data_IF_600314955630
#
_entry.id   IF_600314955630
#
_cell.length_a   1.000
_cell.length_b   1.000
_cell.length_c   1.000
_cell.angle_alpha   90.00
_cell.angle_beta   90.00
_cell.angle_gamma   90.00
#
_symmetry.space_group_name_H-M   'P 1'
#
loop_
_entity.id
_entity.type
_entity.pdbx_description
1 polymer ?
#
# COMPACT_ATOMS: atom_id res chain seq x y z
N UNK A 1 -11.25 23.96 -24.23
CA UNK A 1 -10.82 24.00 -23.05
C UNK A 1 -11.38 22.46 -22.07
N UNK A 2 -10.51 21.86 -22.36
CA UNK A 2 -10.39 20.36 -21.75
C UNK A 2 -10.41 20.17 -20.32
N UNK A 3 -11.61 19.72 -20.45
CA UNK A 3 -11.63 19.58 -18.33
C UNK A 3 -11.17 17.96 -18.25
N UNK A 4 -9.48 17.83 -17.74
CA UNK A 4 -8.51 16.82 -17.53
C UNK A 4 -9.38 16.70 -15.85
N UNK A 5 -10.40 15.91 -15.82
CA UNK A 5 -11.22 14.91 -14.62
C UNK A 5 -10.14 14.00 -14.33
N UNK A 6 -9.07 13.79 -13.79
CA UNK A 6 -8.58 12.88 -13.35
C UNK A 6 -9.32 11.29 -12.46
N UNK A 7 -9.66 10.86 -13.26
CA UNK A 7 -10.36 9.63 -13.03
C UNK A 7 -9.04 8.50 -12.28
N UNK A 8 -8.83 9.15 -11.10
CA UNK A 8 -8.39 8.44 -10.32
C UNK A 8 -8.74 6.77 -9.80
N UNK A 9 -9.27 5.83 -10.70
CA UNK A 9 -9.91 4.88 -10.78
C UNK A 9 -8.96 3.67 -9.63
N UNK A 10 -9.03 3.45 -8.12
CA UNK A 10 -8.35 2.74 -7.93
C UNK A 10 -9.56 1.88 -7.09
N UNK A 11 -9.33 0.70 -8.20
CA UNK A 11 -10.94 -0.58 -8.05
C UNK A 11 -10.71 -1.27 -6.42
N UNK A 12 -11.81 -1.08 -6.01
CA UNK A 12 -11.64 -1.16 -4.83
C UNK A 12 -11.79 -2.89 -4.57
N UNK A 13 -10.99 -3.44 -3.94
CA UNK A 13 -11.00 -4.57 -3.38
C UNK A 13 -11.31 -4.97 -2.26
N UNK A 14 -12.09 -6.18 -1.81
CA UNK A 14 -13.06 -6.41 -0.95
C UNK A 14 -11.80 -7.94 -0.05
N UNK A 15 -11.85 -7.47 0.97
CA UNK A 15 -10.82 -8.64 1.97
C UNK A 15 -11.74 -9.19 2.77
N UNK A 16 -12.13 -10.47 2.85
CA UNK A 16 -12.51 -11.29 4.15
C UNK A 16 -11.52 -11.38 4.69
N UNK A 17 -11.51 -11.41 6.33
CA UNK A 17 -10.61 -12.03 6.99
C UNK A 17 -11.62 -11.79 8.41
N UNK A 18 -11.00 -12.93 9.77
CA UNK A 18 -11.75 -13.05 10.54
C UNK A 18 -11.63 -11.49 11.42
N UNK A 19 -12.58 -11.62 12.36
CA UNK A 19 -12.93 -9.99 13.43
C UNK A 19 -11.89 -10.01 13.72
N UNK A 20 -10.86 -10.65 14.86
CA UNK A 20 -9.99 -10.67 15.59
C UNK A 20 -8.22 -10.46 14.68
N UNK A 21 -8.59 -10.60 13.38
CA UNK A 21 -7.63 -10.10 12.32
C UNK A 21 -7.72 -8.69 12.41
N UNK A 22 -9.06 -8.37 12.24
CA UNK A 22 -9.11 -7.08 11.50
C UNK A 22 -8.93 -5.91 12.99
N UNK A 23 -9.37 -6.52 14.02
CA UNK A 23 -9.31 -5.68 15.18
C UNK A 23 -7.54 -5.29 15.18
N UNK A 24 -6.56 -6.25 15.07
CA UNK A 24 -5.21 -6.10 15.20
C UNK A 24 -4.60 -4.95 13.89
N UNK A 25 -5.58 -5.20 12.89
CA UNK A 25 -4.88 -4.18 11.61
C UNK A 25 -5.20 -2.88 12.12
N UNK A 26 -7.11 -2.63 12.42
CA UNK A 26 -7.31 -1.40 13.05
C UNK A 26 -6.05 -0.78 13.93
N UNK A 27 -5.83 -1.75 15.08
CA UNK A 27 -5.17 -0.97 16.14
C UNK A 27 -3.51 -0.40 15.30
N UNK A 28 -2.93 -1.80 14.76
CA UNK A 28 -1.79 -1.07 13.36
C UNK A 28 -1.52 0.17 12.86
N UNK A 29 -2.67 0.26 12.34
CA UNK A 29 -3.20 1.44 11.37
C UNK A 29 -3.01 3.02 12.54
N UNK A 30 -4.12 2.83 13.48
CA UNK A 30 -4.01 4.17 14.49
C UNK A 30 -2.74 4.07 15.05
N UNK A 31 -1.85 2.82 15.81
CA UNK A 31 -0.87 3.12 16.08
C UNK A 31 0.43 3.71 14.98
N UNK A 32 -0.40 3.45 13.47
CA UNK A 32 1.06 4.29 13.15
C UNK A 32 0.55 5.60 11.81
N UNK A 33 -0.72 6.22 12.72
CA UNK A 33 -0.88 7.30 12.36
C UNK A 33 -1.53 7.54 10.86
N UNK A 34 -2.23 5.94 10.67
CA UNK A 34 -2.29 6.08 8.94
C UNK A 34 -4.00 5.77 8.97
N UNK A 35 -4.26 5.47 7.72
CA UNK A 35 -5.94 4.78 7.28
C UNK A 35 -5.86 3.57 7.48
N UNK A 36 -6.89 2.52 7.63
CA UNK A 36 -6.83 0.96 7.47
C UNK A 36 -6.29 1.02 5.93
N UNK A 37 -6.84 1.39 4.91
CA UNK A 37 -6.60 0.95 3.62
C UNK A 37 -4.85 1.54 2.90
N UNK A 38 -4.49 2.39 3.71
CA UNK A 38 -2.82 2.60 3.65
C UNK A 38 -1.98 1.85 3.92
N UNK A 39 -2.34 1.57 5.48
CA UNK A 39 -1.26 0.60 6.39
C UNK A 39 -1.50 -0.97 5.45
N UNK A 40 -2.16 -1.35 4.94
CA UNK A 40 -2.53 -2.63 4.39
C UNK A 40 -1.68 -2.42 3.00
N UNK A 41 -1.89 -1.65 2.24
CA UNK A 41 -1.55 -0.87 0.98
C UNK A 41 0.47 -1.05 1.18
N UNK A 42 0.46 -0.19 2.28
CA UNK A 42 2.13 0.06 2.45
C UNK A 42 2.55 -1.51 2.96
N UNK A 43 1.68 -2.14 4.17
CA UNK A 43 2.53 -3.71 4.38
C UNK A 43 2.73 -4.56 3.17
N UNK A 44 1.38 -4.44 2.11
CA UNK A 44 1.83 -5.37 1.16
C UNK A 44 3.08 -4.68 0.21
N UNK A 45 3.14 -3.42 -0.35
CA UNK A 45 4.20 -2.66 -0.72
C UNK A 45 5.36 -3.25 -0.11
N UNK A 46 5.86 -3.19 1.48
CA UNK A 46 6.99 -3.34 2.18
C UNK A 46 7.23 -5.31 1.49
N UNK A 47 6.26 -5.99 1.85
CA UNK A 47 6.29 -7.41 1.11
C UNK A 47 6.86 -7.52 0.09
N UNK A 48 6.41 -7.08 -0.66
CA UNK A 48 6.16 -7.39 -2.85
C UNK A 48 7.88 -6.60 -2.67
N UNK A 49 8.40 -5.61 -2.02
CA UNK A 49 10.02 -5.00 -2.25
C UNK A 49 10.81 -5.98 -1.49
N UNK A 50 10.55 -6.72 -0.44
CA UNK A 50 11.20 -7.27 0.34
C UNK A 50 11.64 -8.78 -0.66
N UNK A 51 10.81 -9.15 -1.35
CA UNK A 51 10.22 -10.59 -2.37
C UNK A 51 10.80 -9.76 -3.59
N UNK A 52 11.81 -8.51 -4.10
CA UNK A 52 12.19 -8.37 -5.41
C UNK A 52 10.73 -8.41 -6.74
N UNK A 53 9.64 -8.73 -6.17
CA UNK A 53 8.46 -8.02 -6.68
C UNK A 53 7.94 -6.70 -7.36
N UNK A 54 8.54 -5.74 -6.52
CA UNK A 54 8.32 -4.36 -6.73
C UNK A 54 9.84 -3.85 -6.81
N UNK A 55 10.42 -3.03 -7.40
CA UNK A 55 11.77 -2.30 -6.94
C UNK A 55 11.50 -1.39 -5.72
N UNK A 56 12.77 -1.57 -5.11
CA UNK A 56 12.89 -0.65 -3.93
C UNK A 56 13.13 0.73 -4.08
N UNK A 57 13.20 1.52 -3.88
CA UNK A 57 13.16 3.09 -4.14
C UNK A 57 15.02 3.38 -4.32
N UNK A 58 15.48 2.57 -3.22
CA UNK A 58 16.95 2.64 -3.55
C UNK A 58 18.00 1.86 -4.26
N UNK A 59 17.17 1.40 -4.76
CA UNK A 59 17.84 0.44 -6.15
C UNK A 59 18.35 1.10 -7.37
N UNK A 60 17.27 2.42 -7.68
CA UNK A 60 17.85 2.75 -8.48
C UNK A 60 19.02 3.95 -8.90
N UNK A 61 19.57 3.93 -7.94
CA UNK A 61 20.84 4.82 -7.75
C UNK A 61 21.99 3.63 -7.75
N UNK A 62 22.68 2.87 -8.35
CA UNK A 62 22.86 1.72 -8.20
C UNK A 62 23.34 1.22 -9.33
N UNK A 63 23.20 1.85 -10.92
CA UNK A 63 23.48 1.73 -12.17
C UNK A 63 23.33 2.94 -13.05
N UNK A 64 23.74 3.84 -12.91
CA UNK A 64 24.44 5.20 -13.74
C UNK A 64 25.48 4.94 -13.72
N UNK A 65 26.48 3.96 -13.92
CA UNK A 65 27.94 4.29 -14.42
C UNK A 65 28.26 3.64 -15.24
#
# INVERSE_FOLDING_TARGET
MSEQTSDHFTERAVFKCSPELLEVIDRSAAASFTTRSNFLRDTVVERLRREGVIPSPRATMVGAV
#
